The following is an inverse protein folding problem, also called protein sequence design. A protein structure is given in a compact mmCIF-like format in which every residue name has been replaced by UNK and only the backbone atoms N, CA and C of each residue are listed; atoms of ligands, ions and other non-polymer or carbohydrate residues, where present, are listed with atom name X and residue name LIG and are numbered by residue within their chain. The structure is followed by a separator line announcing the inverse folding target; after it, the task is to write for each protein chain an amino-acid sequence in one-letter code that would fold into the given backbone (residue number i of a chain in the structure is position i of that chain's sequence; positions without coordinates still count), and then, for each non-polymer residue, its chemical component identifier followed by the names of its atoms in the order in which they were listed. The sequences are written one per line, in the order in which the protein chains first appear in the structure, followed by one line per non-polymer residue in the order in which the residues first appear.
data_IF_955569044303
#
_entry.id   IF_955569044303
#
_cell.length_a   1.000
_cell.length_b   1.000
_cell.length_c   1.000
_cell.angle_alpha   90.00
_cell.angle_beta   90.00
_cell.angle_gamma   90.00
#
_symmetry.space_group_name_H-M   'P 1'
#
loop_
_entity.id
_entity.type
_entity.pdbx_description
1 polymer ?
#
# COMPACT_ATOMS: atom_id res chain seq x y z
N UNK A 1 -21.23 -25.73 17.24
CA UNK A 1 -20.91 -24.35 17.19
C UNK A 1 -20.10 -23.46 16.64
N UNK A 2 -21.17 -22.58 15.99
CA UNK A 2 -20.43 -21.60 15.46
C UNK A 2 -19.19 -20.35 16.47
N UNK A 3 -18.10 -20.41 15.92
CA UNK A 3 -17.06 -20.08 16.55
C UNK A 3 -17.53 -18.19 16.51
N UNK A 4 -17.81 -17.60 17.55
CA UNK A 4 -18.23 -16.32 17.84
C UNK A 4 -16.57 -15.46 17.36
N UNK A 5 -16.78 -15.13 16.19
CA UNK A 5 -15.71 -13.87 15.60
C UNK A 5 -15.38 -12.87 16.34
N UNK A 6 -14.95 -12.07 16.85
CA UNK A 6 -15.27 -10.83 17.43
C UNK A 6 -15.01 -10.10 16.76
N UNK A 7 -16.05 -9.04 16.94
CA UNK A 7 -16.13 -7.70 16.61
C UNK A 7 -14.88 -7.19 15.96
N UNK A 8 -14.19 -7.12 16.14
CA UNK A 8 -12.44 -6.95 15.64
C UNK A 8 -11.18 -7.75 15.86
N UNK A 9 -10.93 -8.08 15.32
CA UNK A 9 -9.42 -8.52 14.51
C UNK A 9 -8.08 -7.91 14.39
N UNK A 10 -7.31 -7.82 15.81
CA UNK A 10 -5.81 -7.55 15.36
C UNK A 10 -4.71 -8.55 15.40
N UNK A 11 -4.07 -7.73 14.26
CA UNK A 11 -2.91 -8.46 14.92
C UNK A 11 -1.74 -7.77 15.32
N UNK A 12 -0.75 -8.66 15.93
CA UNK A 12 0.66 -8.28 16.30
C UNK A 12 1.46 -7.84 15.20
N UNK A 13 2.31 -6.49 15.76
CA UNK A 13 3.29 -6.00 15.04
C UNK A 13 4.76 -6.92 14.43
N UNK A 14 4.63 -8.43 15.16
CA UNK A 14 5.54 -9.34 14.70
C UNK A 14 4.51 -9.99 13.10
N UNK A 15 3.42 -10.08 12.98
CA UNK A 15 2.35 -10.39 11.86
C UNK A 15 2.58 -9.84 10.99
N UNK A 16 3.66 -8.68 11.04
CA UNK A 16 3.34 -7.55 9.97
C UNK A 16 3.82 -7.77 8.73
N UNK A 17 2.94 -8.04 7.20
CA UNK A 17 3.73 -8.42 6.21
C UNK A 17 5.70 -6.99 6.36
N UNK A 18 6.12 -8.25 5.73
CA UNK A 18 7.70 -7.24 5.70
C UNK A 18 7.89 -6.70 3.90
N UNK A 19 7.09 -7.05 3.52
CA UNK A 19 7.36 -6.69 1.89
C UNK A 19 5.66 -6.66 1.37
N UNK A 20 6.02 -5.37 0.37
CA UNK A 20 5.11 -4.95 -0.46
C UNK A 20 4.59 -5.69 -1.51
N UNK A 21 3.24 -5.84 -2.17
CA UNK A 21 3.16 -6.85 -3.70
C UNK A 21 2.68 -6.00 -4.92
N UNK A 22 3.85 -6.27 -5.63
CA UNK A 22 3.45 -5.53 -7.04
C UNK A 22 2.85 -6.55 -7.98
N UNK A 23 1.74 -5.88 -8.20
CA UNK A 23 0.51 -6.86 -8.86
C UNK A 23 0.88 -6.98 -10.71
N UNK A 24 1.50 -6.09 -10.49
CA UNK A 24 1.95 -6.01 -12.00
C UNK A 24 3.02 -6.99 -12.58
N UNK A 25 3.58 -7.76 -11.61
CA UNK A 25 4.32 -8.75 -12.02
C UNK A 25 3.65 -10.08 -12.37
N UNK A 26 2.38 -10.30 -11.93
CA UNK A 26 1.51 -11.58 -11.87
C UNK A 26 0.64 -10.94 -12.79
N UNK A 27 0.53 -10.05 -13.97
CA UNK A 27 -0.28 -9.74 -14.67
C UNK A 27 -0.01 -10.59 -15.80
N UNK A 28 -0.81 -11.25 -16.53
CA UNK A 28 -0.93 -11.53 -18.01
C UNK A 28 -0.29 -10.33 -18.79
N UNK A 29 -1.78 -9.60 -19.01
CA UNK A 29 -1.58 -8.48 -20.10
C UNK A 29 -0.65 -7.37 -18.76
N UNK A 30 0.21 -6.97 -19.11
CA UNK A 30 0.66 -5.74 -18.83
C UNK A 30 -0.12 -4.52 -18.61
N UNK A 31 -0.04 -3.61 -18.16
CA UNK A 31 -0.49 -2.01 -18.22
C UNK A 31 -0.08 -1.08 -19.49
N UNK A 32 -1.03 -0.15 -20.18
CA UNK A 32 -0.23 0.15 -20.97
C UNK A 32 0.76 1.56 -20.63
N UNK A 33 1.79 1.97 -21.11
CA UNK A 33 2.89 2.56 -20.62
C UNK A 33 2.13 3.83 -20.67
N UNK A 34 3.07 4.32 -19.21
CA UNK A 34 2.86 5.79 -18.99
C UNK A 34 3.44 6.63 -20.29
N UNK A 35 3.16 7.33 -20.93
CA UNK A 35 2.97 7.84 -21.80
C UNK A 35 3.80 9.48 -22.06
N UNK A 36 5.04 10.12 -22.74
CA UNK A 36 5.24 11.61 -22.59
C UNK A 36 4.36 12.22 -23.37
N UNK A 37 3.79 13.30 -22.65
CA UNK A 37 2.51 14.19 -23.49
C UNK A 37 2.97 15.09 -24.32
N UNK A 38 4.16 15.08 -24.34
CA UNK A 38 4.36 15.91 -25.90
C UNK A 38 5.23 14.74 -27.10
N UNK A 39 5.39 13.81 -26.45
CA UNK A 39 5.71 12.98 -27.81
C UNK A 39 4.92 12.01 -28.19
N UNK A 40 4.09 11.62 -27.29
CA UNK A 40 3.06 10.58 -27.58
C UNK A 40 3.54 8.94 -27.46
N UNK A 41 5.23 8.87 -26.66
CA UNK A 41 5.74 7.75 -26.65
C UNK A 41 6.27 7.26 -25.25
N UNK A 42 6.00 5.70 -24.89
CA UNK A 42 6.28 5.50 -24.17
C UNK A 42 7.65 5.93 -22.67
N UNK A 43 7.68 6.55 -21.58
CA UNK A 43 8.15 7.70 -20.75
C UNK A 43 9.87 6.90 -20.73
N UNK A 44 10.91 7.45 -20.37
CA UNK A 44 12.11 7.19 -19.71
C UNK A 44 12.13 6.88 -18.95
N UNK A 45 12.64 6.57 -17.58
CA UNK A 45 13.11 6.41 -16.45
C UNK A 45 13.65 8.02 -16.05
N UNK A 46 14.28 8.78 -17.07
CA UNK A 46 15.09 9.96 -16.92
C UNK A 46 13.42 11.03 -17.26
N UNK A 47 12.92 10.76 -17.70
CA UNK A 47 11.54 11.40 -17.57
C UNK A 47 10.67 11.49 -16.67
N UNK A 48 10.64 10.35 -15.80
CA UNK A 48 9.61 9.90 -15.02
C UNK A 48 10.51 10.58 -13.97
N UNK A 49 11.66 10.88 -13.60
CA UNK A 49 12.64 11.46 -12.31
C UNK A 49 12.36 12.89 -12.37
N UNK A 50 12.29 13.47 -13.26
CA UNK A 50 11.80 15.07 -12.90
C UNK A 50 10.48 14.92 -12.35
N UNK A 51 9.82 14.23 -11.87
CA UNK A 51 8.72 14.21 -10.41
C UNK A 51 8.93 12.92 -9.53
N UNK A 52 9.40 12.14 -9.71
CA UNK A 52 9.70 10.82 -8.35
C UNK A 52 11.42 11.12 -8.25
N UNK A 53 11.51 10.77 -7.25
CA UNK A 53 12.78 10.30 -7.06
C UNK A 53 13.07 8.91 -7.57
N UNK A 54 14.17 8.31 -7.70
CA UNK A 54 14.75 7.41 -8.63
C UNK A 54 14.44 6.03 -8.17
N UNK A 55 14.49 6.14 -7.08
CA UNK A 55 13.54 4.20 -6.61
C UNK A 55 12.39 4.34 -6.85
N UNK A 56 11.75 5.05 -6.33
CA UNK A 56 10.13 5.18 -7.09
C UNK A 56 9.97 4.90 -8.50
N UNK A 57 11.02 5.56 -9.22
CA UNK A 57 10.54 5.29 -10.70
C UNK A 57 11.15 3.80 -11.04
N UNK A 58 12.36 3.53 -10.24
CA UNK A 58 12.19 2.12 -10.45
C UNK A 58 11.63 1.26 -9.62
N UNK A 59 10.34 1.49 -9.15
CA UNK A 59 9.31 0.76 -8.56
C UNK A 59 8.31 0.38 -9.72
N UNK A 60 7.91 1.82 -9.84
CA UNK A 60 6.82 2.21 -11.14
C UNK A 60 6.54 1.45 -11.83
N UNK A 61 8.53 1.28 -12.56
CA UNK A 61 8.88 0.83 -14.36
C UNK A 61 8.66 -1.18 -14.34
N UNK A 62 9.26 -1.53 -12.73
CA UNK A 62 9.03 -3.23 -12.40
C UNK A 62 7.90 -3.74 -13.02
N UNK A 63 8.23 -4.55 -13.29
CA UNK A 63 6.81 -5.51 -14.07
C UNK A 63 7.27 -6.88 -14.12
N UNK A 64 8.78 -7.09 -12.65
CA UNK A 64 9.09 -8.89 -12.85
C UNK A 64 8.55 -9.21 -11.18
N UNK A 65 9.26 -8.16 -10.53
CA UNK A 65 9.71 -8.47 -9.05
C UNK A 65 7.87 -8.48 -8.41
N UNK A 66 7.76 -9.70 -7.64
CA UNK A 66 6.05 -9.86 -7.26
C UNK A 66 6.28 -9.29 -5.72
N UNK A 67 7.64 -9.37 -4.80
CA UNK A 67 8.18 -8.62 -3.87
C UNK A 67 8.87 -7.90 -3.82
N UNK A 68 8.47 -6.90 -2.77
CA UNK A 68 9.60 -5.34 -2.44
C UNK A 68 9.68 -5.28 -0.75
N UNK A 69 10.79 -5.83 -0.65
CA UNK A 69 11.06 -5.71 0.80
C UNK A 69 11.22 -4.36 1.47
N UNK A 70 10.35 -4.15 2.51
CA UNK A 70 9.95 -2.79 3.29
C UNK A 70 11.29 -2.44 3.59
N UNK A 71 12.00 -1.46 3.86
CA UNK A 71 12.83 -0.90 4.39
C UNK A 71 12.64 -1.12 6.22
N UNK A 72 13.27 -1.75 7.17
CA UNK A 72 13.34 -1.68 8.30
C UNK A 72 13.07 -0.18 8.85
N UNK A 73 13.19 1.07 8.53
CA UNK A 73 12.46 2.32 8.62
C UNK A 73 11.31 2.25 8.27
N UNK A 74 10.66 1.90 7.51
CA UNK A 74 9.64 2.06 7.04
C UNK A 74 8.07 1.15 7.86
N UNK A 75 8.93 -0.14 8.23
CA UNK A 75 8.43 -0.88 9.05
C UNK A 75 8.52 -0.20 10.50
N UNK A 76 9.47 0.46 10.91
CA UNK A 76 9.15 0.62 12.03
C UNK A 76 8.33 2.00 12.53
N UNK A 77 8.27 2.72 11.39
CA UNK A 77 7.39 3.91 11.53
C UNK A 77 6.26 3.44 11.21
N UNK A 78 5.87 2.14 10.44
CA UNK A 78 4.31 1.14 10.43
C UNK A 78 4.19 0.99 11.63
N UNK A 79 4.81 0.69 12.81
CA UNK A 79 4.21 0.09 13.98
C UNK A 79 3.31 1.34 14.95
N UNK A 80 4.05 2.84 14.46
CA UNK A 80 2.79 3.96 15.01
C UNK A 80 1.34 3.55 15.01
N UNK A 81 1.30 2.97 13.49
CA UNK A 81 -0.30 3.06 13.67
C UNK A 81 -1.17 1.65 12.63
N UNK A 82 0.04 0.49 12.68
CA UNK A 82 -0.26 -0.68 11.74
C UNK A 82 0.44 -1.78 12.50
N UNK A 83 -0.58 -2.40 12.65
CA UNK A 83 -1.52 -2.98 11.99
C UNK A 83 -3.07 -2.72 12.26
N UNK A 84 -3.63 -2.30 10.88
CA UNK A 84 -5.12 -1.57 11.12
C UNK A 84 -6.09 -2.92 11.63
N UNK A 85 -7.14 -2.92 12.48
CA UNK A 85 -7.82 -3.53 12.64
C UNK A 85 -8.60 -3.85 11.51
N UNK A 86 -9.40 -5.49 11.26
CA UNK A 86 -10.26 -5.87 10.61
C UNK A 86 -11.52 -6.40 11.29
N UNK A 87 -12.65 -5.24 10.77
CA UNK A 87 -14.03 -5.28 11.83
C UNK A 87 -14.91 -6.45 10.85
N UNK A 88 -15.82 -6.86 11.57
CA UNK A 88 -16.75 -7.44 11.42
C UNK A 88 -18.00 -6.37 11.78
N UNK A 89 -19.17 -6.63 10.92
CA UNK A 89 -20.31 -5.70 10.60
C UNK A 89 -21.07 -6.61 11.01
N UNK A 90 -21.62 -6.89 12.21
CA UNK A 90 -22.91 -8.04 12.31
C UNK A 90 -23.69 -7.01 12.53
N UNK A 91 -23.83 -5.86 13.03
CA UNK A 91 -25.33 -4.22 12.88
C UNK A 91 -25.47 -4.92 11.39
N UNK A 92 -24.42 -4.26 10.42
CA UNK A 92 -24.87 -4.74 9.10
C UNK A 92 -25.59 -5.78 8.47
N UNK A 93 -25.20 -7.04 8.71
CA UNK A 93 -25.34 -8.11 8.52
C UNK A 93 -27.04 -8.50 9.02
N UNK A 94 -27.01 -8.19 10.48
CA UNK A 94 -28.78 -8.09 11.02
C UNK A 94 -29.22 -7.49 10.20
N UNK A 95 -29.21 -5.63 9.58
CA UNK A 95 -30.18 -5.04 9.09
C UNK A 95 -30.46 -5.60 7.85
N UNK A 96 -29.73 -6.29 6.82
CA UNK A 96 -29.47 -6.70 5.20
C UNK A 96 -30.04 -8.51 5.34
N UNK A 97 -30.09 -8.90 6.49
CA UNK A 97 -30.78 -10.25 6.45
C UNK A 97 -29.77 -11.32 5.64
N UNK A 98 -28.31 -10.43 5.90
CA UNK A 98 -28.01 -11.68 4.85
C UNK A 98 -27.01 -13.08 5.47
N UNK A 99 -27.38 -13.94 4.57
CA UNK A 99 -26.27 -15.12 5.02
C UNK A 99 -24.11 -14.66 4.92
N UNK A 100 -24.43 -14.03 4.42
CA UNK A 100 -22.62 -13.02 4.34
C UNK A 100 -22.34 -12.74 5.24
N UNK A 101 -20.87 -12.82 5.49
CA UNK A 101 -20.18 -12.27 6.61
C UNK A 101 -19.30 -11.19 5.95
N UNK A 102 -19.76 -9.62 6.81
CA UNK A 102 -19.33 -8.94 6.22
C UNK A 102 -18.30 -8.10 7.21
N UNK A 103 -17.01 -7.71 6.20
CA UNK A 103 -16.00 -7.37 6.76
C UNK A 103 -15.24 -6.51 6.19
N UNK A 104 -15.07 -5.20 7.07
CA UNK A 104 -14.21 -4.05 6.53
C UNK A 104 -12.78 -3.80 7.37
N UNK A 105 -11.71 -3.63 6.90
CA UNK A 105 -9.97 -3.15 7.04
C UNK A 105 -10.27 -1.71 7.17
N UNK A 106 -10.31 -1.20 8.61
CA UNK A 106 -10.47 0.43 9.13
C UNK A 106 -8.96 0.74 9.15
N UNK A 107 -8.71 1.60 8.39
CA UNK A 107 -7.43 2.15 7.61
C UNK A 107 -7.66 4.02 7.96
N UNK A 108 -8.57 4.09 8.88
CA UNK A 108 -9.03 5.34 9.84
C UNK A 108 -8.14 5.83 10.93
N UNK A 109 -7.63 4.49 11.64
CA UNK A 109 -7.00 4.60 13.02
C UNK A 109 -5.73 5.94 13.03
N UNK A 110 -5.28 6.06 11.95
CA UNK A 110 -4.06 6.96 11.90
C UNK A 110 -4.27 8.62 12.10
N UNK A 111 -3.09 9.59 12.24
CA UNK A 111 -3.21 10.84 12.21
C UNK A 111 -3.67 11.66 11.19
N UNK A 112 -3.63 10.89 9.92
CA UNK A 112 -4.22 11.22 8.41
C UNK A 112 -5.47 10.69 8.22
N UNK A 113 -6.15 10.31 8.71
CA UNK A 113 -7.35 9.74 8.98
C UNK A 113 -7.56 8.64 8.19
N UNK A 114 -6.68 8.12 7.12
CA UNK A 114 -6.72 7.33 5.79
C UNK A 114 -5.61 6.63 5.41
N UNK A 115 -5.55 5.71 4.74
CA UNK A 115 -4.66 5.18 4.10
C UNK A 115 -3.65 5.49 3.83
N UNK A 116 -4.04 7.28 3.12
CA UNK A 116 -2.55 7.63 2.73
C UNK A 116 -0.96 7.67 3.12
N UNK A 117 -1.16 7.80 4.63
CA UNK A 117 0.44 7.91 5.25
C UNK A 117 0.75 6.26 4.64
N UNK A 118 0.31 4.99 4.20
CA UNK A 118 1.06 4.08 4.24
C UNK A 118 2.11 4.41 2.62
N UNK A 119 1.61 5.12 2.06
CA UNK A 119 2.75 5.29 0.45
C UNK A 119 3.59 6.58 0.76
N UNK A 120 2.77 7.80 1.84
CA UNK A 120 3.58 8.98 2.00
C UNK A 120 4.95 8.85 2.50
N UNK A 121 4.91 7.89 3.78
CA UNK A 121 6.05 7.26 4.40
C UNK A 121 7.30 6.85 3.07
N UNK A 122 7.21 5.98 2.59
CA UNK A 122 7.52 5.20 1.72
C UNK A 122 8.96 6.79 0.97
N UNK A 123 7.68 7.05 -0.21
CA UNK A 123 7.75 8.11 -0.71
C UNK A 123 8.81 9.57 0.11
N UNK A 124 8.70 9.76 1.44
CA UNK A 124 9.13 10.46 2.09
C UNK A 124 10.43 9.72 2.15
N UNK A 125 10.63 8.69 2.35
CA UNK A 125 12.18 7.85 3.00
C UNK A 125 13.20 7.58 1.27
N UNK A 126 12.38 7.35 0.69
CA UNK A 126 13.21 7.28 -0.53
C UNK A 126 13.64 8.76 -1.34
N UNK A 127 12.73 9.77 -1.05
CA UNK A 127 13.65 11.25 -1.28
C UNK A 127 14.57 11.59 -0.26
N UNK A 128 14.35 11.12 1.03
CA UNK A 128 15.30 11.70 1.80
C UNK A 128 16.82 10.62 1.38
N UNK A 129 16.38 9.35 1.17
CA UNK A 129 17.66 8.57 0.90
C UNK A 129 18.62 8.85 -0.27
N UNK A 130 17.63 9.74 -1.02
CA UNK A 130 18.05 10.17 -2.34
C UNK A 130 19.09 11.51 -2.30
N UNK A 131 19.10 12.32 -0.77
CA UNK A 131 19.29 13.17 -0.45
C UNK A 131 18.37 14.46 -1.16
N UNK A 132 17.22 14.48 -1.01
CA UNK A 132 16.60 14.99 -1.46
C UNK A 132 15.85 16.49 -0.14
N UNK A 133 15.94 17.68 -0.59
CA UNK A 133 15.97 18.21 0.59
C UNK A 133 14.48 19.46 1.02
N UNK A 134 13.09 19.09 -0.37
CA UNK A 134 12.18 19.82 0.02
C UNK A 134 11.34 19.09 -1.36
N UNK A 135 9.74 19.00 -0.67
CA UNK A 135 8.57 18.22 -1.97
C UNK A 135 8.53 19.81 -2.60
#
# INVERSE_FOLDING_TARGET
MEKNIPYKTYLNEDEMPKQWYNVRADMKNKPAPLLNPATHKPMTAEELSAVFCKELVAQELDNENAYIDIPQEILDFYKMYRPSPLVRAYCLEKILDTPAKIYYKFEGNNTSGSHKLNSAIAQAYYAKKQGLKGV
#
